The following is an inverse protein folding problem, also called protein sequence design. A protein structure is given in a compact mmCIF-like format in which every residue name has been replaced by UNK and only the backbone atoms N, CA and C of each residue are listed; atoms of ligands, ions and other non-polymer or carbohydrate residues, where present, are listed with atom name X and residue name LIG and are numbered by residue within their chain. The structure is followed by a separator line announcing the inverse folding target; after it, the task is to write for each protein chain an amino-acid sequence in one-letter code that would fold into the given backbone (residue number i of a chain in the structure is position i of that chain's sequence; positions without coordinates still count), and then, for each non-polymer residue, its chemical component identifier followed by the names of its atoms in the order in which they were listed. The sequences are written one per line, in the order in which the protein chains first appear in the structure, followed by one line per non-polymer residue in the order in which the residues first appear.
data_IF_739063779734
#
_entry.id   IF_739063779734
#
_cell.length_a   1.000
_cell.length_b   1.000
_cell.length_c   1.000
_cell.angle_alpha   90.00
_cell.angle_beta   90.00
_cell.angle_gamma   90.00
#
_symmetry.space_group_name_H-M   'P 1'
#
loop_
_entity.id
_entity.type
_entity.pdbx_description
1 polymer ?
#
# COMPACT_ATOMS: atom_id res chain seq x y z
N UNK A 1 -10.01 13.64 26.84
CA UNK A 1 -7.89 13.46 26.71
C UNK A 1 -8.05 13.11 25.31
N UNK A 2 -6.95 13.86 24.62
CA UNK A 2 -6.84 14.17 23.18
C UNK A 2 -6.60 12.59 22.68
N UNK A 3 -5.42 12.19 23.83
CA UNK A 3 -4.92 10.60 23.43
C UNK A 3 -5.92 9.80 23.12
N UNK A 4 -7.32 9.11 23.93
CA UNK A 4 -7.96 8.49 23.97
C UNK A 4 -8.83 8.85 22.46
N UNK A 5 -9.47 9.76 22.12
CA UNK A 5 -10.00 10.11 21.13
C UNK A 5 -9.49 10.35 19.82
N UNK A 6 -8.50 10.15 19.41
CA UNK A 6 -7.37 9.55 18.36
C UNK A 6 -7.45 8.37 18.26
N UNK A 7 -7.01 7.28 19.85
CA UNK A 7 -7.07 5.88 19.85
C UNK A 7 -8.24 5.39 18.90
N UNK A 8 -9.23 6.09 19.20
CA UNK A 8 -10.93 5.46 19.16
C UNK A 8 -11.08 5.72 17.40
N UNK A 9 -10.38 7.27 17.05
CA UNK A 9 -10.88 7.72 15.65
C UNK A 9 -10.09 6.65 15.07
N UNK A 10 -8.96 6.22 15.51
CA UNK A 10 -7.76 5.54 14.67
C UNK A 10 -8.68 4.02 14.11
N UNK A 11 -9.03 3.54 15.49
CA UNK A 11 -9.79 2.00 15.31
C UNK A 11 -11.13 2.20 14.67
N UNK A 12 -11.92 3.28 14.71
CA UNK A 12 -12.98 2.99 14.13
C UNK A 12 -12.94 3.35 12.31
N UNK A 13 -11.79 3.88 11.73
CA UNK A 13 -11.21 4.64 10.91
C UNK A 13 -10.51 2.78 10.26
N UNK A 14 -9.92 1.89 10.89
CA UNK A 14 -9.36 0.74 10.36
C UNK A 14 -10.55 -0.30 10.54
N UNK A 15 -11.66 -0.59 11.34
CA UNK A 15 -12.75 -1.02 11.10
C UNK A 15 -14.00 -1.11 10.36
N UNK A 16 -13.97 0.35 9.65
CA UNK A 16 -14.68 1.15 8.63
C UNK A 16 -14.11 0.43 7.44
N UNK A 17 -12.67 0.14 7.23
CA UNK A 17 -12.19 -0.14 5.81
C UNK A 17 -11.26 -1.23 5.80
N UNK A 18 -11.23 -2.03 6.58
CA UNK A 18 -10.97 -3.96 7.27
C UNK A 18 -11.58 -4.60 6.21
N UNK A 19 -10.86 -5.47 5.53
CA UNK A 19 -11.28 -6.60 4.99
C UNK A 19 -11.23 -7.90 5.99
N UNK A 20 -12.26 -8.48 5.58
CA UNK A 20 -11.93 -10.00 6.06
C UNK A 20 -10.75 -10.99 6.17
N UNK A 21 -10.16 -10.71 4.85
CA UNK A 21 -8.67 -11.37 4.64
C UNK A 21 -8.05 -10.71 3.41
N UNK A 22 -6.66 -11.25 3.52
CA UNK A 22 -5.78 -10.35 2.01
C UNK A 22 -6.93 -10.76 0.35
N UNK A 23 -7.82 -12.13 0.28
CA UNK A 23 -8.25 -12.60 -0.84
C UNK A 23 -9.39 -11.85 -1.19
N UNK A 24 -9.96 -11.23 -0.19
CA UNK A 24 -11.30 -10.04 -0.48
C UNK A 24 -10.55 -8.59 -0.86
N UNK A 25 -9.26 -8.57 0.24
CA UNK A 25 -9.06 -7.03 -0.64
C UNK A 25 -8.39 -7.03 -1.77
N UNK A 26 -7.76 -8.62 -2.53
CA UNK A 26 -7.23 -8.73 -3.69
C UNK A 26 -8.13 -8.71 -4.60
N UNK A 27 -9.85 -9.15 -4.65
CA UNK A 27 -10.44 -9.24 -5.12
C UNK A 27 -11.26 -8.05 -5.83
N UNK A 28 -11.62 -7.00 -4.20
CA UNK A 28 -11.89 -5.45 -4.15
C UNK A 28 -10.70 -4.71 -5.08
N UNK A 29 -9.53 -5.02 -4.91
CA UNK A 29 -8.86 -4.23 -5.77
C UNK A 29 -9.06 -4.11 -6.90
N UNK A 30 -8.68 -5.79 -7.70
CA UNK A 30 -9.24 -6.03 -9.31
C UNK A 30 -10.31 -5.89 -9.44
N UNK A 31 -11.38 -5.50 -9.32
CA UNK A 31 -13.00 -5.11 -9.59
C UNK A 31 -12.60 -3.62 -9.26
N UNK A 32 -12.27 -2.70 -8.93
CA UNK A 32 -12.16 -1.45 -8.69
C UNK A 32 -10.98 -0.60 -9.38
N UNK A 33 -9.75 -1.38 -9.72
CA UNK A 33 -8.73 -0.57 -9.81
C UNK A 33 -8.83 0.46 -11.16
N UNK A 34 -9.64 0.30 -12.15
CA UNK A 34 -10.12 1.98 -13.26
C UNK A 34 -10.76 2.72 -12.14
N UNK A 35 -11.40 2.66 -11.38
CA UNK A 35 -12.33 3.69 -10.80
C UNK A 35 -11.02 4.13 -9.30
N UNK A 36 -9.97 3.50 -9.35
CA UNK A 36 -8.73 4.06 -8.44
C UNK A 36 -8.55 5.14 -9.70
N UNK A 37 -8.22 5.01 -10.59
CA UNK A 37 -7.26 5.53 -11.52
C UNK A 37 -8.18 6.98 -11.90
N UNK A 38 -9.46 6.46 -12.25
CA UNK A 38 -10.56 7.69 -12.52
C UNK A 38 -10.60 8.58 -11.31
N UNK A 39 -10.66 8.30 -10.20
CA UNK A 39 -11.23 8.77 -8.92
C UNK A 39 -9.87 9.37 -8.01
N UNK A 40 -9.14 9.40 -8.47
CA UNK A 40 -7.75 9.12 -7.33
C UNK A 40 -7.89 10.49 -6.03
N UNK A 41 -9.10 11.04 -5.87
CA UNK A 41 -9.15 11.54 -4.77
C UNK A 41 -10.26 11.14 -3.91
N UNK A 42 -10.88 9.82 -3.68
CA UNK A 42 -11.51 8.89 -2.89
C UNK A 42 -11.13 8.64 -2.04
N UNK A 43 -11.15 9.51 -0.78
CA UNK A 43 -10.83 9.15 0.18
C UNK A 43 -11.76 7.85 1.23
N UNK A 44 -12.74 7.39 0.88
CA UNK A 44 -12.80 6.08 1.26
C UNK A 44 -12.36 4.93 0.52
N UNK A 45 -11.83 5.29 -0.90
CA UNK A 45 -10.81 4.33 -1.45
C UNK A 45 -9.44 4.05 -0.98
N UNK A 46 -8.90 5.47 -0.68
CA UNK A 46 -7.79 5.36 -0.41
C UNK A 46 -7.74 4.72 1.35
N UNK A 47 -9.00 4.75 2.34
CA UNK A 47 -8.77 4.13 3.05
C UNK A 47 -8.85 2.54 3.44
N UNK A 48 -9.75 1.92 2.24
CA UNK A 48 -9.47 0.76 2.70
C UNK A 48 -7.91 -0.16 1.92
N UNK A 49 -7.27 0.82 1.62
CA UNK A 49 -5.85 -0.11 0.61
C UNK A 49 -4.98 0.81 2.28
N UNK A 50 -5.06 1.78 2.29
CA UNK A 50 -4.44 2.15 4.07
C UNK A 50 -4.67 1.50 4.56
N UNK A 51 -6.23 0.65 5.46
CA UNK A 51 -6.22 -0.45 6.59
C UNK A 51 -5.44 -1.78 6.16
N UNK A 52 -4.69 -1.91 4.87
CA UNK A 52 -4.28 -2.90 4.70
C UNK A 52 -2.79 -2.70 4.86
N UNK A 53 -2.39 -1.90 4.44
CA UNK A 53 -0.76 -1.31 4.42
C UNK A 53 -0.41 -0.87 6.14
N UNK A 54 -1.14 -0.46 6.16
CA UNK A 54 -0.78 0.23 7.63
C UNK A 54 -0.45 -0.92 8.87
N UNK A 55 -0.96 -2.61 8.75
CA UNK A 55 -0.13 -3.33 9.26
C UNK A 55 1.23 -3.62 9.23
N UNK A 56 1.33 -3.75 7.62
CA UNK A 56 2.68 -4.04 7.03
C UNK A 56 3.70 -3.29 7.61
N UNK A 57 3.72 -1.87 7.95
CA UNK A 57 4.21 -0.85 8.10
C UNK A 57 4.65 -0.38 9.90
N UNK A 58 3.80 -1.36 10.59
CA UNK A 58 3.68 -1.45 11.99
C UNK A 58 4.32 -2.24 12.64
N UNK A 59 4.24 -3.44 11.40
CA UNK A 59 5.19 -4.89 12.29
C UNK A 59 6.48 -4.48 12.32
N UNK A 60 7.21 -3.92 11.05
CA UNK A 60 8.98 -3.63 11.05
C UNK A 60 8.84 -2.09 11.07
N UNK A 61 9.43 -1.16 12.20
CA UNK A 61 10.12 0.22 11.45
C UNK A 61 11.00 0.62 10.56
N UNK A 62 12.23 -0.46 9.78
CA UNK A 62 12.87 -0.45 8.94
C UNK A 62 11.76 -0.81 7.78
N UNK A 63 10.76 -1.19 7.84
CA UNK A 63 10.05 -1.11 6.06
C UNK A 63 9.64 0.45 5.74
N UNK A 64 9.60 1.60 6.95
CA UNK A 64 9.48 2.69 6.64
C UNK A 64 10.67 3.61 5.42
N UNK A 65 11.56 3.16 5.65
CA UNK A 65 13.07 3.39 4.95
C UNK A 65 12.74 2.72 3.47
N UNK A 66 11.72 1.82 3.10
CA UNK A 66 11.75 1.95 1.53
C UNK A 66 11.06 3.13 0.92
N UNK A 67 10.23 3.58 1.78
CA UNK A 67 9.15 4.69 1.12
C UNK A 67 10.42 6.13 0.73
N UNK A 68 11.64 6.24 0.85
CA UNK A 68 12.42 6.89 0.62
C UNK A 68 12.56 6.82 -1.03
N UNK A 69 12.37 5.76 -1.89
CA UNK A 69 13.22 4.97 -2.59
C UNK A 69 11.76 4.78 -3.62
N UNK A 70 10.22 5.49 -3.36
CA UNK A 70 9.50 5.43 -3.92
C UNK A 70 9.27 6.23 -5.49
N UNK A 71 10.12 7.36 -5.10
CA UNK A 71 9.74 8.45 -6.44
C UNK A 71 10.98 9.05 -6.62
N UNK A 72 11.88 8.22 -6.43
CA UNK A 72 13.79 8.29 -7.58
C UNK A 72 14.23 8.71 -8.40
N UNK A 73 12.70 7.94 -9.36
CA UNK A 73 12.85 8.38 -11.04
C UNK A 73 12.01 9.52 -11.10
N UNK A 74 11.54 10.47 -11.70
CA UNK A 74 10.36 11.27 -12.02
C UNK A 74 9.31 10.90 -13.46
N UNK A 75 9.77 9.74 -13.50
CA UNK A 75 8.91 9.48 -14.85
C UNK A 75 8.46 8.61 -15.01
N UNK A 76 6.62 8.75 -14.34
CA UNK A 76 5.62 7.72 -14.10
C UNK A 76 4.48 8.04 -14.87
N UNK A 77 4.07 8.93 -15.66
CA UNK A 77 3.06 9.07 -15.80
C UNK A 77 2.26 8.12 -17.24
N UNK A 78 3.11 7.10 -17.25
CA UNK A 78 2.53 6.10 -18.10
C UNK A 78 2.78 4.58 -17.87
N UNK A 79 3.27 4.96 -16.37
CA UNK A 79 3.77 3.16 -15.64
C UNK A 79 2.44 2.75 -15.06
N UNK A 80 1.96 1.28 -15.70
CA UNK A 80 1.71 -0.01 -15.25
C UNK A 80 1.70 0.19 -13.11
N UNK A 81 0.87 -0.03 -12.48
CA UNK A 81 0.96 -0.27 -10.96
C UNK A 81 1.90 -1.36 -11.15
N UNK A 82 1.92 -2.10 -11.27
CA UNK A 82 3.01 -3.89 -11.95
C UNK A 82 4.51 -3.22 -11.58
N UNK A 83 4.74 -1.94 -12.91
CA UNK A 83 5.58 -1.68 -13.08
C UNK A 83 6.44 -0.44 -12.42
N UNK A 84 5.24 0.10 -11.80
CA UNK A 84 5.77 0.75 -10.21
C UNK A 84 5.80 0.13 -9.66
N UNK A 85 5.75 -0.49 -8.82
CA UNK A 85 6.19 -1.72 -7.79
C UNK A 85 7.51 -2.10 -8.07
N UNK A 86 7.65 -2.78 -9.40
CA UNK A 86 8.78 -3.38 -9.40
C UNK A 86 10.31 -2.04 -9.55
N UNK A 87 9.86 -1.26 -10.05
CA UNK A 87 10.73 -0.08 -10.10
C UNK A 87 10.67 0.89 -8.88
N UNK A 88 10.33 0.50 -7.98
CA UNK A 88 10.30 1.37 -6.46
C UNK A 88 10.95 -0.44 -5.89
N UNK A 89 10.94 -1.69 -6.54
CA UNK A 89 12.14 -2.56 -5.92
C UNK A 89 13.63 -2.18 -5.93
N UNK A 90 13.75 -2.27 -7.35
CA UNK A 90 14.70 -1.66 -8.13
C UNK A 90 15.04 -0.56 -7.21
N UNK A 91 14.77 0.38 -7.18
CA UNK A 91 15.21 1.64 -6.24
C UNK A 91 15.61 1.36 -4.91
N UNK A 92 15.10 0.43 -4.18
CA UNK A 92 15.79 0.02 -2.96
C UNK A 92 17.50 -0.04 -2.60
N UNK A 93 18.03 0.13 -2.12
CA UNK A 93 19.61 -0.23 -2.05
C UNK A 93 19.54 -1.39 -1.40
N UNK A 94 18.65 -1.95 -0.11
CA UNK A 94 19.09 -3.28 0.85
C UNK A 94 18.38 -3.97 0.76
N UNK A 95 18.28 -5.62 0.46
CA UNK A 95 17.68 -6.40 0.95
C UNK A 95 16.45 -6.50 1.34
N UNK A 96 15.96 -5.87 2.79
CA UNK A 96 15.06 -5.70 3.53
C UNK A 96 13.89 -5.16 3.20
N UNK A 97 14.85 -3.36 2.66
CA UNK A 97 13.64 -2.69 1.72
C UNK A 97 12.76 -3.20 0.33
N UNK A 98 13.59 -4.22 -0.33
CA UNK A 98 13.38 -4.70 -1.43
C UNK A 98 12.33 -6.15 -1.45
N UNK A 99 12.55 -6.62 -0.38
CA UNK A 99 11.63 -7.65 0.52
C UNK A 99 10.48 -7.46 0.98
N UNK A 100 10.66 -5.83 1.88
CA UNK A 100 9.06 -4.90 1.70
C UNK A 100 8.22 -5.12 0.98
N UNK A 101 9.12 -4.69 -0.19
CA UNK A 101 8.18 -4.24 -2.28
C UNK A 101 7.60 -5.16 -2.60
N UNK A 102 8.51 -6.68 -2.30
CA UNK A 102 7.72 -7.70 -3.02
C UNK A 102 6.48 -8.37 -1.69
N UNK A 103 6.49 -8.12 0.01
CA UNK A 103 5.44 -8.04 0.64
C UNK A 103 3.98 -6.85 0.47
N UNK A 104 4.61 -6.04 -0.42
CA UNK A 104 3.46 -5.05 -0.22
C UNK A 104 3.06 -5.46 -2.05
N UNK A 105 3.70 -5.66 -2.98
CA UNK A 105 3.03 -6.00 -4.49
C UNK A 105 2.35 -7.46 -4.03
N UNK A 106 3.07 -8.43 -3.21
CA UNK A 106 1.52 -9.28 -2.97
C UNK A 106 0.11 -9.25 -2.55
N UNK A 107 0.43 -8.38 -1.45
CA UNK A 107 -0.85 -7.73 -0.69
C UNK A 107 -2.25 -6.92 -2.23
N UNK A 108 -1.45 -6.56 -2.91
CA UNK A 108 -2.23 -6.28 -4.19
C UNK A 108 -2.50 -7.32 -5.31
N UNK A 109 -1.93 -8.79 -5.01
CA UNK A 109 -1.82 -9.73 -6.00
C UNK A 109 -1.07 -9.94 -7.23
N UNK A 110 0.06 -9.39 -6.64
CA UNK A 110 1.18 -8.47 -7.79
C UNK A 110 2.19 -9.61 -7.36
N UNK A 111 2.86 -10.40 -8.34
CA UNK A 111 3.50 -11.39 -8.36
C UNK A 111 5.18 -10.20 -8.89
N UNK A 112 6.07 -9.75 -8.83
CA UNK A 112 7.39 -8.75 -8.89
C UNK A 112 8.39 -10.25 -9.51
N UNK A 113 9.13 -9.81 -10.40
CA UNK A 113 10.68 -10.79 -10.54
C UNK A 113 11.06 -10.69 -9.32
N UNK A 114 12.16 -11.84 -9.43
CA UNK A 114 12.96 -11.98 -7.87
C UNK A 114 13.83 -10.41 -8.06
#
# INVERSE_FOLDING_TARGET
NYAEEFKSYAANRMKKNSFANPDKFQEWFRLNKDSLVENPMDRSMHGKMASVLLPLFKSDSFSWSACLYLNKTNNFASDRFDQYLNRWKKNCPVTGQKEFVQKISKVFGILLPE
#
